data_IF_998621572729
#
_entry.id   IF_998621572729
#
_cell.length_a   1.000
_cell.length_b   1.000
_cell.length_c   1.000
_cell.angle_alpha   90.00
_cell.angle_beta   90.00
_cell.angle_gamma   90.00
#
_symmetry.space_group_name_H-M   'P 1'
#
loop_
_entity.id
_entity.type
_entity.pdbx_description
1 polymer ?
#
# COMPACT_ATOMS: atom_id res chain seq x y z
N UNK A 1 2.25 0.67 3.39
CA UNK A 1 1.84 -0.42 3.45
C UNK A 1 0.66 -1.06 3.26
N UNK A 2 -0.53 -0.26 2.90
CA UNK A 2 -1.61 -0.91 2.59
C UNK A 2 -1.80 -1.90 1.56
N UNK A 3 -0.84 -1.71 0.51
CA UNK A 3 -1.03 -2.43 -0.58
C UNK A 3 -0.82 -3.30 -0.38
N UNK A 4 -0.27 -4.31 0.80
CA UNK A 4 -0.63 -5.79 1.48
C UNK A 4 -2.04 -5.82 1.19
N UNK A 5 -2.84 -5.34 1.75
CA UNK A 5 -4.81 -5.58 1.24
C UNK A 5 -4.86 -6.02 0.25
N UNK A 6 -4.32 -4.97 -0.60
CA UNK A 6 -4.82 -4.96 -2.15
C UNK A 6 -4.66 -6.13 -2.61
N UNK A 7 -2.81 -6.32 -2.46
CA UNK A 7 -2.63 -7.94 -2.40
C UNK A 7 -3.11 -9.22 -2.59
N UNK A 8 -3.51 -8.88 -0.89
CA UNK A 8 -4.68 -10.29 -0.54
C UNK A 8 -5.61 -10.25 -0.92
N UNK A 9 -6.03 -8.91 -1.18
CA UNK A 9 -8.09 -8.72 -2.29
C UNK A 9 -7.40 -9.52 -3.48
N UNK A 10 -6.48 -9.15 -4.28
CA UNK A 10 -6.27 -9.67 -5.52
C UNK A 10 -5.83 -11.80 -5.54
N UNK A 11 -5.21 -11.89 -4.92
CA UNK A 11 -4.72 -13.31 -4.29
C UNK A 11 -6.30 -14.32 -3.93
N UNK A 12 -7.22 -13.71 -3.09
CA UNK A 12 -8.52 -13.62 -3.25
C UNK A 12 -9.28 -14.02 -4.42
N UNK A 13 -9.30 -13.15 -4.84
CA UNK A 13 -9.78 -13.03 -6.56
C UNK A 13 -9.17 -14.19 -7.43
N UNK A 14 -8.50 -13.99 -7.66
CA UNK A 14 -7.88 -15.31 -8.27
C UNK A 14 -7.65 -16.53 -7.99
N UNK A 15 -7.98 -17.27 -6.53
CA UNK A 15 -8.36 -17.96 -6.15
C UNK A 15 -9.65 -18.59 -6.33
N UNK A 16 -10.80 -17.74 -6.41
CA UNK A 16 -12.07 -17.52 -6.60
C UNK A 16 -12.62 -17.28 -8.02
N UNK A 17 -11.71 -17.41 -8.78
CA UNK A 17 -11.45 -17.40 -10.23
C UNK A 17 -12.46 -15.70 -10.83
N UNK A 18 -12.54 -15.43 -10.34
CA UNK A 18 -13.56 -13.95 -10.86
C UNK A 18 -12.09 -12.86 -11.20
N UNK A 19 -10.94 -13.39 -11.20
CA UNK A 19 -9.63 -12.76 -11.27
C UNK A 19 -9.12 -13.53 -11.97
N UNK A 20 -7.96 -13.44 -13.17
CA UNK A 20 -6.98 -14.12 -13.46
C UNK A 20 -5.65 -13.49 -13.19
N UNK A 21 -3.99 -13.66 -13.15
CA UNK A 21 -2.99 -13.61 -13.15
C UNK A 21 -2.54 -13.00 -14.57
N UNK A 22 -3.19 -13.45 -15.75
CA UNK A 22 -3.05 -12.79 -16.84
C UNK A 22 -4.32 -11.69 -17.71
N UNK A 23 -5.17 -11.36 -16.74
CA UNK A 23 -6.80 -10.61 -17.26
C UNK A 23 -5.44 -9.52 -17.37
N UNK A 24 -5.96 -8.52 -18.24
CA UNK A 24 -6.01 -7.49 -18.93
C UNK A 24 -6.39 -6.23 -18.41
N UNK A 25 -5.46 -5.30 -17.84
CA UNK A 25 -5.90 -4.03 -17.23
C UNK A 25 -5.39 -2.62 -17.88
N UNK A 26 -5.83 -1.59 -18.19
CA UNK A 26 -5.48 -0.51 -19.42
C UNK A 26 -5.18 0.42 -18.11
N UNK A 27 -4.39 1.05 -18.54
CA UNK A 27 -3.75 2.42 -18.27
C UNK A 27 -5.02 3.39 -18.60
N UNK A 28 -5.37 4.40 -18.06
CA UNK A 28 -6.60 5.59 -18.34
C UNK A 28 -6.41 6.32 -17.46
N UNK A 29 -7.12 8.06 -18.07
CA UNK A 29 -6.53 9.10 -17.04
C UNK A 29 -7.36 9.14 -15.56
N UNK A 30 -8.89 8.03 -15.51
CA UNK A 30 -9.24 8.13 -14.32
C UNK A 30 -8.47 7.02 -13.03
N UNK A 31 -7.36 6.26 -13.48
CA UNK A 31 -6.77 5.17 -12.84
C UNK A 31 -5.55 5.83 -12.62
N UNK A 32 -4.79 6.62 -12.96
CA UNK A 32 -3.43 7.41 -12.91
C UNK A 32 -3.76 8.30 -11.82
N UNK A 33 -2.52 7.66 -11.18
CA UNK A 33 -2.16 7.99 -9.97
C UNK A 33 -0.49 8.67 -9.88
N UNK A 34 -0.37 9.93 -8.98
CA UNK A 34 1.18 9.97 -8.26
C UNK A 34 0.98 10.07 -6.89
N UNK A 35 2.48 9.83 -6.28
CA UNK A 35 3.98 10.61 -7.32
C UNK A 35 4.83 9.38 -7.65
N UNK A 36 4.85 8.12 -7.32
CA UNK A 36 4.85 6.84 -7.39
C UNK A 36 4.76 6.23 -8.67
N UNK A 37 5.38 5.32 -8.64
CA UNK A 37 5.67 4.47 -10.14
C UNK A 37 6.31 4.46 -11.51
N UNK A 38 5.53 4.02 -12.66
CA UNK A 38 6.43 4.07 -13.71
C UNK A 38 4.83 3.92 -15.02
N UNK A 39 3.90 3.25 -14.33
CA UNK A 39 2.62 3.39 -14.78
C UNK A 39 2.03 4.70 -15.24
N UNK A 40 2.14 5.52 -13.96
CA UNK A 40 1.90 6.73 -14.15
C UNK A 40 2.51 7.45 -16.18
N UNK A 41 3.52 6.79 -15.94
CA UNK A 41 4.17 7.96 -17.40
C UNK A 41 4.03 7.43 -18.73
N UNK A 42 3.15 5.84 -18.61
CA UNK A 42 2.38 5.53 -19.70
C UNK A 42 1.40 5.84 -21.02
N UNK A 43 1.11 5.84 -22.03
CA UNK A 43 0.06 6.54 -22.28
C UNK A 43 -1.46 5.95 -22.27
N UNK A 44 -2.32 6.55 -22.59
CA UNK A 44 -3.48 5.91 -22.37
C UNK A 44 -4.01 4.55 -23.35
N UNK A 45 -4.21 3.46 -22.60
CA UNK A 45 -5.10 2.42 -23.75
C UNK A 45 -3.52 1.37 -23.44
N UNK A 46 -2.13 1.56 -22.65
CA UNK A 46 -1.43 0.41 -22.68
C UNK A 46 -2.04 -0.39 -21.71
N UNK A 47 -1.93 -1.93 -22.07
CA UNK A 47 -2.04 -2.97 -21.44
C UNK A 47 -1.33 -3.60 -20.42
N UNK A 48 -1.63 -3.77 -19.68
CA UNK A 48 -0.52 -4.79 -18.19
C UNK A 48 -1.61 -5.94 -17.80
N UNK A 49 -1.11 -7.08 -17.40
CA UNK A 49 -1.59 -7.64 -16.75
C UNK A 49 -1.34 -7.56 -15.22
N UNK A 50 -2.64 -8.33 -14.74
CA UNK A 50 -2.98 -8.16 -13.15
C UNK A 50 -1.53 -8.66 -12.33
N UNK A 51 -0.75 -9.68 -12.75
CA UNK A 51 0.56 -9.92 -12.47
C UNK A 51 1.53 -8.65 -12.82
N UNK A 52 1.29 -8.11 -13.67
CA UNK A 52 2.40 -7.41 -13.77
C UNK A 52 2.67 -6.14 -12.84
N UNK A 53 0.74 -5.43 -12.59
CA UNK A 53 0.60 -4.22 -11.91
C UNK A 53 0.56 -4.56 -10.55
N UNK A 54 0.24 -5.84 -10.03
CA UNK A 54 0.72 -6.28 -8.44
C UNK A 54 1.88 -6.47 -8.23
N UNK A 55 2.84 -7.03 -9.48
CA UNK A 55 4.55 -7.11 -9.39
C UNK A 55 4.68 -5.36 -9.44
N UNK A 56 4.62 -4.55 -9.95
CA UNK A 56 5.05 -2.97 -9.77
C UNK A 56 4.50 -2.40 -8.45
N UNK A 57 2.90 -2.92 -7.86
CA UNK A 57 2.40 -2.28 -6.89
C UNK A 57 3.28 -2.69 -5.66
N UNK A 58 4.04 -3.37 -5.64
CA UNK A 58 4.50 -4.50 -4.77
C UNK A 58 6.46 -3.59 -4.57
N UNK A 59 6.68 -4.08 -5.70
CA UNK A 59 8.49 -3.84 -6.27
C UNK A 59 8.46 -2.25 -5.81
N UNK A 60 7.61 -1.53 -7.21
CA UNK A 60 8.45 0.07 -6.99
C UNK A 60 7.08 0.64 -6.13
N UNK A 61 6.30 0.11 -5.90
CA UNK A 61 5.12 1.17 -5.10
C UNK A 61 4.21 1.74 -6.03
N UNK A 62 4.04 1.42 -6.93
CA UNK A 62 3.10 2.12 -8.36
C UNK A 62 1.63 2.32 -8.04
N UNK A 63 1.26 3.23 -7.33
CA UNK A 63 0.44 3.94 -7.37
C UNK A 63 -0.82 4.00 -8.45
N UNK A 64 -0.39 3.93 -9.94
CA UNK A 64 -1.69 3.50 -10.93
C UNK A 64 -1.95 2.16 -10.86
N UNK A 65 -0.43 1.45 -10.74
CA UNK A 65 -1.34 0.37 -10.59
C UNK A 65 -1.47 -0.37 -9.61
N UNK A 66 -1.74 0.50 -8.60
CA UNK A 66 -2.88 -0.02 -7.33
C UNK A 66 -3.81 0.06 -7.18
N UNK A 67 -3.85 1.68 -8.08
CA UNK A 67 -5.45 2.03 -8.40
C UNK A 67 -6.32 1.28 -9.68
N UNK A 68 -5.62 0.84 -10.77
CA UNK A 68 -5.55 -0.27 -11.74
C UNK A 68 -6.50 -1.28 -10.93
N UNK A 69 -5.71 -1.99 -10.25
CA UNK A 69 -5.74 -3.03 -9.01
C UNK A 69 -7.26 -2.99 -8.02
N UNK A 70 -7.34 -2.15 -7.64
CA UNK A 70 -8.91 -1.12 -6.95
C UNK A 70 -9.85 -1.06 -7.68
N UNK A 71 -9.63 -0.50 -8.63
CA UNK A 71 -10.63 -0.80 -9.86
C UNK A 71 -11.23 -1.82 -10.41
N UNK A 72 -10.67 -2.88 -10.84
CA UNK A 72 -10.62 -4.31 -11.06
C UNK A 72 -11.60 -5.08 -10.47
N UNK A 73 -11.30 -4.96 -8.57
CA UNK A 73 -11.78 -5.44 -7.78
C UNK A 73 -13.00 -5.06 -7.14
N UNK A 74 -12.95 -3.64 -6.83
CA UNK A 74 -13.64 -2.82 -6.33
C UNK A 74 -13.48 -2.83 -5.12
N UNK A 75 -13.52 -1.38 -4.20
CA UNK A 75 -13.40 -0.93 -2.89
C UNK A 75 -13.80 -1.73 -1.53
N UNK A 76 -15.00 -2.32 -1.89
CA UNK A 76 -15.10 -3.65 -1.40
C UNK A 76 -14.51 -4.57 -0.82
N UNK A 77 -13.82 -5.73 -1.93
CA UNK A 77 -13.14 -6.33 -2.40
C UNK A 77 -11.79 -6.43 -0.99
N UNK A 78 -11.49 -5.06 -0.90
CA UNK A 78 -10.22 -4.39 -0.34
C UNK A 78 -10.66 -4.78 0.94
N UNK A 79 -11.83 -4.13 1.31
CA UNK A 79 -12.45 -3.79 3.08
C UNK A 79 -12.19 -4.97 3.57
N UNK A 80 -13.30 -6.19 2.84
CA UNK A 80 -13.39 -7.79 2.93
C UNK A 80 -11.81 -7.93 3.59
N UNK A 81 -10.94 -7.84 2.53
CA UNK A 81 -9.98 -8.77 2.75
C UNK A 81 -8.89 -7.60 4.03
N UNK A 82 -9.19 -6.80 4.44
CA UNK A 82 -8.99 -5.78 5.63
C UNK A 82 -9.58 -7.00 6.97
N UNK A 83 -10.78 -7.20 6.56
CA UNK A 83 -11.38 -7.55 7.56
C UNK A 83 -10.73 -9.16 7.84
N UNK A 84 -10.63 -10.07 6.81
CA UNK A 84 -9.99 -11.22 6.36
C UNK A 84 -9.05 -11.64 7.05
N UNK A 85 -7.99 -10.64 6.81
CA UNK A 85 -6.44 -10.41 7.66
C UNK A 85 -6.35 -10.14 9.20
N UNK A 86 -8.12 -10.08 10.25
CA UNK A 86 -7.24 -9.83 10.97
C UNK A 86 -7.36 -8.33 11.53
N UNK A 87 -7.41 -7.11 10.39
CA UNK A 87 -7.04 -5.71 11.27
C UNK A 87 -8.14 -5.72 12.32
N UNK A 88 -7.27 -4.86 13.94
CA UNK A 88 -8.17 -4.90 14.88
C UNK A 88 -9.20 -4.06 14.63
N UNK A 89 -9.32 -2.94 13.82
CA UNK A 89 -10.39 -2.13 13.67
C UNK A 89 -10.45 -1.78 12.28
N UNK A 90 -11.39 -2.53 11.65
CA UNK A 90 -11.39 -2.32 9.95
C UNK A 90 -12.29 -1.18 9.80
N UNK A 91 -13.06 -0.43 10.40
CA UNK A 91 -13.37 0.98 10.57
C UNK A 91 -12.41 2.25 10.03
N UNK A 92 -10.97 1.77 10.36
CA UNK A 92 -10.19 3.28 9.49
C UNK A 92 -9.31 2.76 8.52
N UNK A 93 -10.00 1.63 7.78
CA UNK A 93 -9.90 1.49 6.59
C UNK A 93 -11.09 1.35 5.92
N UNK A 94 -11.81 1.80 6.04
CA UNK A 94 -13.61 2.39 5.76
C UNK A 94 -14.09 3.31 5.30
N UNK A 95 -14.69 3.88 4.33
CA UNK A 95 -14.50 3.80 3.13
C UNK A 95 -12.64 3.52 3.14
N UNK A 96 -12.41 2.27 2.16
CA UNK A 96 -10.97 2.61 2.06
C UNK A 96 -10.71 3.17 0.72
N UNK A 97 -9.66 4.00 0.46
CA UNK A 97 -9.44 5.22 -0.85
C UNK A 97 -9.00 5.16 -1.59
N UNK A 98 -8.34 5.01 -3.11
CA UNK A 98 -7.49 4.58 -3.73
C UNK A 98 -6.36 5.67 -3.60
N UNK A 99 -5.43 5.39 -4.04
CA UNK A 99 -3.97 6.40 -4.14
C UNK A 99 -4.11 7.81 -4.80
N UNK A 100 -5.03 7.75 -5.61
CA UNK A 100 -5.29 9.12 -6.06
C UNK A 100 -6.49 10.05 -5.46
N UNK A 101 -7.40 9.00 -4.77
CA UNK A 101 -8.82 9.80 -4.32
C UNK A 101 -7.64 9.95 -2.62
N UNK A 102 -6.89 9.44 -2.20
CA UNK A 102 -6.23 9.82 -0.75
C UNK A 102 -5.31 11.26 -1.36
N UNK A 103 -4.68 11.18 -2.46
CA UNK A 103 -3.86 12.44 -2.80
C UNK A 103 -4.40 13.50 -2.92
N UNK A 104 -5.67 13.34 -3.87
CA UNK A 104 -6.60 14.33 -3.86
C UNK A 104 -7.19 14.82 -2.76
N UNK A 105 -7.94 14.24 -1.56
CA UNK A 105 -8.35 14.71 -0.67
C UNK A 105 -6.97 15.58 0.04
N UNK A 106 -5.97 14.94 0.02
CA UNK A 106 -5.08 15.29 1.17
C UNK A 106 -4.61 17.23 0.66
N UNK A 107 -4.07 17.07 -0.95
CA UNK A 107 -3.36 18.54 -1.37
C UNK A 107 -3.97 18.50 -2.64
N UNK A 108 -4.88 18.06 -3.02
CA UNK A 108 -5.62 18.31 -4.40
C UNK A 108 -6.76 19.36 -4.31
N UNK A 109 -7.88 18.83 -3.07
CA UNK A 109 -8.81 19.49 -2.72
C UNK A 109 -9.34 19.52 -1.22
N UNK A 110 -8.05 19.90 -0.85
CA UNK A 110 -8.27 20.27 0.93
C UNK A 110 -9.90 20.84 1.71
N UNK A 111 -10.18 21.74 0.70
CA UNK A 111 -11.75 21.98 1.04
C UNK A 111 -12.68 20.76 1.36
N UNK A 112 -12.19 19.85 1.22
CA UNK A 112 -13.40 18.02 1.74
C UNK A 112 -12.71 17.34 2.77
N UNK A 113 -11.58 18.24 3.68
CA UNK A 113 -10.78 17.43 4.77
C UNK A 113 -12.26 17.61 5.86
N UNK A 114 -12.77 18.64 5.59
CA UNK A 114 -13.78 18.82 6.74
C UNK A 114 -14.95 17.96 6.72
N UNK A 115 -15.48 17.79 6.07
CA UNK A 115 -16.11 16.20 5.47
C UNK A 115 -15.56 14.97 5.53
N UNK A 116 -14.54 14.83 5.55
CA UNK A 116 -13.26 13.27 5.43
C UNK A 116 -13.35 13.40 6.72
N UNK A 117 -13.36 14.44 7.82
CA UNK A 117 -13.10 13.70 9.24
C UNK A 117 -14.63 13.92 10.12
N UNK A 118 -15.57 14.77 9.88
CA UNK A 118 -16.48 15.15 11.12
C UNK A 118 -17.74 14.05 10.05
N UNK A 119 -17.49 13.81 8.70
CA UNK A 119 -18.63 13.17 8.07
C UNK A 119 -19.12 11.73 8.28
N UNK A 120 -19.96 11.03 8.35
CA UNK A 120 -20.77 9.83 8.36
C UNK A 120 -19.64 8.79 7.29
N UNK A 121 -19.58 7.41 7.36
CA UNK A 121 -18.79 6.77 6.45
C UNK A 121 -19.87 6.90 5.09
N UNK A 122 -20.87 6.72 4.92
CA UNK A 122 -21.81 7.20 3.45
C UNK A 122 -20.95 8.48 3.02
N UNK A 123 -20.92 9.74 3.72
CA UNK A 123 -20.19 10.58 3.18
C UNK A 123 -18.97 10.69 2.79
N UNK A 124 -18.63 9.92 3.68
CA UNK A 124 -17.14 9.92 3.59
C UNK A 124 -16.83 8.85 2.23
N UNK A 125 -17.86 7.69 1.66
CA UNK A 125 -18.09 6.91 -0.05
C UNK A 125 -18.31 7.86 -0.77
N UNK A 126 -19.49 9.04 -0.77
CA UNK A 126 -19.95 9.72 -1.61
C UNK A 126 -19.06 10.64 -2.20
N UNK A 127 -18.13 11.15 -1.43
CA UNK A 127 -16.50 12.20 -1.20
C UNK A 127 -15.70 11.42 -1.99
N UNK A 128 -15.36 10.37 -1.82
CA UNK A 128 -14.56 9.39 -2.51
C UNK A 128 -15.04 9.17 -4.02
N UNK A 129 -16.32 8.87 -4.48
CA UNK A 129 -16.61 8.42 -5.61
C UNK A 129 -16.94 10.17 -6.47
N UNK A 130 -17.09 11.07 -5.53
CA UNK A 130 -17.06 12.52 -6.23
C UNK A 130 -15.48 12.52 -7.04
N UNK A 131 -14.65 12.24 -6.12
CA UNK A 131 -13.00 12.78 -6.41
C UNK A 131 -12.72 11.35 -7.68
N UNK A 132 -12.72 10.67 -7.33
CA UNK A 132 -12.46 9.44 -8.36
C UNK A 132 -13.19 10.00 -9.62
N UNK A 133 -14.24 10.54 -9.93
CA UNK A 133 -14.31 11.57 -11.08
C UNK A 133 -14.37 12.45 -11.65
N UNK A 134 -13.67 13.67 -10.72
CA UNK A 134 -13.04 14.47 -11.25
C UNK A 134 -11.76 14.89 -11.98
N UNK A 135 -11.98 15.70 -13.19
CA UNK A 135 -10.86 15.49 -13.91
C UNK A 135 -9.89 16.62 -13.56
N UNK A 136 -8.67 15.81 -12.91
CA UNK A 136 -7.46 16.31 -11.94
C UNK A 136 -6.35 15.74 -13.22
N UNK A 137 -5.74 16.51 -13.31
CA UNK A 137 -4.67 16.67 -13.95
C UNK A 137 -3.98 16.20 -12.45
N UNK A 138 -2.89 14.69 -12.43
CA UNK A 138 -2.53 14.39 -11.50
C UNK A 138 -1.17 15.31 -10.96
N UNK A 139 -0.61 16.40 -12.46
CA UNK A 139 0.33 16.87 -11.59
C UNK A 139 0.16 18.38 -10.97
N UNK A 140 -1.12 18.05 -11.09
CA UNK A 140 -1.82 19.50 -10.23
C UNK A 140 -1.57 19.28 -8.88
N UNK A 141 -1.53 17.90 -8.27
CA UNK A 141 -1.46 17.52 -7.31
C UNK A 141 -0.02 17.36 -6.90
N UNK A 142 0.35 18.65 -6.46
CA UNK A 142 1.25 18.39 -5.51
C UNK A 142 1.78 17.80 -4.13
N UNK A 143 2.21 17.11 -4.07
CA UNK A 143 2.03 15.55 -2.84
C UNK A 143 3.94 16.31 -2.14
N UNK A 144 3.25 17.55 -1.36
CA UNK A 144 4.36 18.12 -0.60
C UNK A 144 3.88 19.12 0.34
N UNK A 145 4.51 18.85 1.42
CA UNK A 145 3.76 20.05 2.46
C UNK A 145 3.85 19.30 3.82
N UNK A 146 2.47 20.21 4.79
CA UNK A 146 2.16 19.28 5.86
C UNK A 146 2.28 17.99 5.72
N UNK A 147 2.39 17.38 6.54
CA UNK A 147 1.89 15.91 7.36
C UNK A 147 0.07 16.06 7.58
N UNK A 148 -0.11 15.08 7.25
CA UNK A 148 -1.78 15.37 7.13
C UNK A 148 -2.53 14.14 7.83
N UNK A 149 -1.49 12.89 8.63
CA UNK A 149 -1.69 12.08 9.24
C UNK A 149 -2.65 12.19 10.43
N UNK A 150 -2.38 12.77 11.42
CA UNK A 150 -2.77 13.27 12.36
C UNK A 150 -4.40 13.86 12.36
N UNK A 151 -4.13 14.14 10.79
CA UNK A 151 -5.95 14.65 10.32
C UNK A 151 -6.75 13.46 9.66
N UNK A 152 -6.43 12.50 9.23
CA UNK A 152 -6.85 10.72 9.03
C UNK A 152 -7.09 10.60 7.84
N UNK A 153 -5.96 11.75 6.93
CA UNK A 153 -5.74 11.49 5.57
C UNK A 153 -4.37 10.71 5.47
N UNK A 154 -4.86 9.41 5.59
CA UNK A 154 -3.74 7.77 5.63
C UNK A 154 -4.40 6.83 5.71
N UNK A 155 -3.63 5.62 5.48
CA UNK A 155 -4.05 4.16 5.63
C UNK A 155 -3.01 3.80 6.96
N UNK A 156 -4.22 3.38 8.14
CA UNK A 156 -3.50 3.17 9.35
C UNK A 156 -3.47 1.74 9.56
N UNK A 157 -2.76 1.21 9.92
CA UNK A 157 -2.83 -0.01 10.69
C UNK A 157 -1.78 0.10 11.81
N UNK A 158 -1.95 -0.86 12.87
CA UNK A 158 -1.09 -0.94 13.93
C UNK A 158 0.02 -2.11 13.54
N UNK A 159 1.02 -2.28 14.55
CA UNK A 159 2.27 -3.33 13.66
C UNK A 159 1.60 -5.03 13.74
N UNK A 160 0.77 -4.81 14.85
CA UNK A 160 0.02 -6.32 14.81
C UNK A 160 -0.33 -6.69 13.51
N UNK A 161 -1.25 -5.26 12.96
CA UNK A 161 -2.22 -5.38 11.52
C UNK A 161 -1.45 -6.05 10.47
N UNK A 162 0.00 -5.27 10.58
CA UNK A 162 0.93 -5.00 9.43
C UNK A 162 0.98 -7.15 9.33
N UNK A 163 1.54 -7.44 10.63
CA UNK A 163 2.08 -8.70 11.09
C UNK A 163 1.16 -9.89 10.10
N UNK A 164 0.07 -9.67 10.69
CA UNK A 164 -1.34 -10.03 10.02
C UNK A 164 -1.44 -10.28 8.69
N UNK A 165 -1.85 -9.09 8.39
CA UNK A 165 -2.22 -9.41 6.50
C UNK A 165 -0.22 -10.21 6.10
N UNK A 166 0.37 -9.88 6.53
CA UNK A 166 1.96 -10.41 6.11
C UNK A 166 1.71 -12.33 6.33
N UNK A 167 1.28 -12.84 7.45
CA UNK A 167 1.39 -14.06 7.91
C UNK A 167 -0.28 -14.47 6.96
N UNK A 168 -1.43 -13.40 6.38
CA UNK A 168 -2.46 -14.12 5.26
C UNK A 168 -1.85 -14.08 3.82
N UNK A 169 -1.04 -13.24 3.63
CA UNK A 169 -0.50 -13.51 2.56
C UNK A 169 0.65 -14.97 2.20
N UNK A 170 1.05 -15.37 3.39
CA UNK A 170 2.02 -16.23 3.33
C UNK A 170 1.50 -17.65 3.39
N UNK A 171 -0.01 -17.23 4.14
CA UNK A 171 -0.96 -19.18 4.02
C UNK A 171 -1.62 -18.85 2.75
N UNK A 172 -2.20 -18.26 1.87
CA UNK A 172 -2.40 -18.58 -0.19
C UNK A 172 -0.88 -19.55 -0.41
N UNK A 173 -0.14 -19.23 0.10
CA UNK A 173 1.10 -20.37 -0.34
C UNK A 173 1.21 -20.14 -1.92
N UNK A 174 0.84 -19.00 -2.70
CA UNK A 174 1.02 -18.90 -4.04
C UNK A 174 2.69 -18.24 -4.09
N UNK A 175 3.01 -19.22 -4.72
CA UNK A 175 4.68 -18.94 -5.75
C UNK A 175 4.91 -17.16 -6.02
N UNK A 176 3.64 -16.76 -6.67
CA UNK A 176 3.39 -15.49 -7.15
C UNK A 176 3.50 -14.58 -6.50
N UNK A 177 2.93 -14.70 -5.55
CA UNK A 177 2.87 -13.16 -4.68
C UNK A 177 4.16 -13.90 -3.68
N UNK A 178 4.59 -14.52 -3.34
CA UNK A 178 6.06 -15.04 -2.67
C UNK A 178 7.06 -14.61 -3.54
N UNK A 179 7.03 -14.37 -4.93
CA UNK A 179 7.97 -14.33 -5.83
C UNK A 179 8.39 -12.53 -5.56
N UNK A 180 6.55 -11.61 -5.81
CA UNK A 180 6.51 -10.49 -6.06
C UNK A 180 6.98 -9.49 -4.39
N UNK A 181 6.58 -10.46 -3.78
CA UNK A 181 7.46 -9.93 -1.93
C UNK A 181 8.47 -9.77 -1.96
N UNK A 182 9.38 -10.43 -2.46
CA UNK A 182 11.01 -10.95 -2.21
C UNK A 182 11.70 -10.26 -3.32
N UNK A 183 10.98 -9.37 -4.47
CA UNK A 183 12.39 -8.39 -5.81
C UNK A 183 12.69 -7.60 -5.03
N UNK A 184 12.59 -6.72 -4.25
CA UNK A 184 13.09 -5.78 -3.18
C UNK A 184 13.24 -5.68 -1.65
N UNK A 185 13.79 -6.33 -1.06
CA UNK A 185 13.66 -6.80 0.04
C UNK A 185 13.74 -5.78 1.04
N UNK A 186 14.57 -4.58 0.58
CA UNK A 186 15.11 -3.34 1.14
C UNK A 186 15.88 -3.69 2.21
N UNK A 187 16.44 -4.30 2.71
CA UNK A 187 17.30 -5.64 4.08
C UNK A 187 18.74 -6.09 3.08
N UNK A 188 19.17 -6.66 3.61
CA UNK A 188 20.54 -7.66 3.36
C UNK A 188 19.47 -8.74 4.25
N UNK A 189 19.59 -9.56 2.94
CA UNK A 189 19.27 -11.16 2.94
C UNK A 189 20.15 -12.21 4.02
N UNK A 190 21.18 -12.16 4.84
CA UNK A 190 22.05 -13.05 4.63
C UNK A 190 21.90 -14.35 5.57
N UNK A 191 21.15 -13.93 6.24
CA UNK A 191 20.68 -15.14 7.30
C UNK A 191 19.41 -16.06 7.02
N UNK A 192 18.64 -15.26 5.93
CA UNK A 192 17.06 -15.69 5.46
C UNK A 192 17.20 -16.42 4.33
N UNK A 193 16.03 -17.38 3.96
CA UNK A 193 15.94 -18.21 2.59
C UNK A 193 14.83 -17.52 2.13
N UNK A 194 14.02 -16.82 2.58
CA UNK A 194 13.09 -15.53 2.03
C UNK A 194 12.75 -14.21 3.06
N UNK A 195 12.69 -13.69 2.35
CA UNK A 195 12.36 -12.13 2.78
C UNK A 195 11.51 -11.53 2.00
N UNK A 196 10.35 -11.13 2.60
CA UNK A 196 9.12 -10.30 2.41
C UNK A 196 9.55 -8.96 2.04
N UNK A 197 8.68 -8.07 1.70
CA UNK A 197 9.00 -6.85 1.99
C UNK A 197 7.65 -5.76 1.09
N UNK A 198 7.31 -5.00 2.16
CA UNK A 198 6.33 -3.73 1.76
C UNK A 198 6.68 -2.61 2.71
N UNK A 199 7.45 -1.09 2.00
CA UNK A 199 7.66 0.12 2.81
C UNK A 199 6.57 1.05 2.21
N UNK A 200 6.51 2.11 2.66
CA UNK A 200 5.72 3.14 2.56
C UNK A 200 5.86 4.74 3.39
N UNK A 201 5.59 5.67 2.28
CA UNK A 201 5.79 6.30 2.81
C UNK A 201 4.96 7.78 2.49
N UNK A 202 4.51 8.78 3.30
CA UNK A 202 3.91 10.09 2.76
C UNK A 202 4.33 11.20 3.63
N UNK A 203 4.29 12.64 3.63
CA UNK A 203 4.48 13.40 3.71
C UNK A 203 4.72 13.76 5.84
N UNK A 204 5.37 13.11 6.23
CA UNK A 204 5.47 12.78 8.00
C UNK A 204 5.73 11.57 7.87
N UNK A 205 5.78 10.52 7.08
CA UNK A 205 5.59 9.46 7.20
C UNK A 205 6.29 8.60 6.76
N UNK A 206 7.15 7.55 7.27
CA UNK A 206 7.96 6.19 6.68
C UNK A 206 8.12 4.68 7.08
N UNK A 207 7.31 3.89 7.01
CA UNK A 207 7.20 2.74 6.91
C UNK A 207 7.44 1.98 6.12
N UNK A 208 8.07 0.75 7.31
CA UNK A 208 8.34 -0.59 6.17
C UNK A 208 8.32 -2.01 7.21
N UNK A 209 7.70 -3.33 6.23
CA UNK A 209 7.20 -3.92 6.99
C UNK A 209 8.38 -4.96 6.31
N UNK A 210 9.33 -6.43 7.16
CA UNK A 210 9.39 -7.52 6.84
C UNK A 210 8.98 -8.84 7.51
N UNK A 211 8.73 -9.42 6.20
CA UNK A 211 8.28 -11.38 6.47
C UNK A 211 9.69 -11.60 6.18
N UNK A 212 9.95 -12.95 7.19
CA UNK A 212 11.25 -13.05 6.80
C UNK A 212 11.51 -15.10 7.36
N UNK A 213 11.93 -15.64 6.86
CA UNK A 213 11.76 -16.98 7.25
C UNK A 213 12.93 -17.71 7.10
N UNK A 214 13.46 -18.78 7.67
CA UNK A 214 15.36 -19.43 7.83
C UNK A 214 14.71 -20.66 6.89
N UNK A 215 15.77 -21.49 6.75
CA UNK A 215 15.74 -22.90 6.23
C UNK A 215 15.02 -23.54 7.03
N UNK A 216 14.49 -23.79 8.47
CA UNK A 216 13.74 -24.80 8.89
C UNK A 216 12.25 -24.22 8.81
N UNK A 217 12.18 -23.13 8.34
CA UNK A 217 10.66 -23.17 7.91
C UNK A 217 10.21 -21.69 9.39
N UNK A 218 11.33 -21.31 10.16
CA UNK A 218 10.98 -20.72 11.12
C UNK A 218 10.61 -18.96 10.90
N UNK A 219 9.72 -18.21 11.17
CA UNK A 219 9.57 -17.08 10.58
C UNK A 219 9.25 -15.87 11.52
N UNK A 220 9.46 -14.41 11.39
CA UNK A 220 9.34 -13.48 12.29
C UNK A 220 8.56 -12.53 11.28
N UNK A 221 7.77 -11.38 11.55
CA UNK A 221 7.45 -10.19 11.15
C UNK A 221 8.30 -8.88 11.85
N UNK A 222 8.79 -8.27 10.99
CA UNK A 222 9.76 -7.01 11.76
C UNK A 222 8.67 -5.77 10.97
N UNK A 223 8.20 -4.96 11.78
CA UNK A 223 7.64 -4.07 11.72
C UNK A 223 7.89 -2.19 12.08
N UNK A 224 8.11 -1.46 11.04
CA UNK A 224 9.06 -0.09 12.12
C UNK A 224 7.67 0.63 11.48
N UNK A 225 7.53 2.01 11.66
CA UNK A 225 6.65 2.92 11.34
C UNK A 225 7.52 4.07 12.62
N UNK A 226 7.56 5.15 11.35
CA UNK A 226 7.69 6.66 12.02
C UNK A 226 7.22 7.71 11.65
N UNK A 227 6.56 8.45 12.59
CA UNK A 227 5.82 9.77 12.05
C UNK A 227 6.14 10.86 12.33
N UNK A 228 6.02 11.99 11.93
CA UNK A 228 6.03 13.22 12.66
C UNK A 228 4.68 14.60 12.16
N UNK A 229 4.90 15.35 12.77
CA UNK A 229 3.85 16.98 12.50
C UNK A 229 5.06 17.52 11.66
N UNK A 230 6.49 17.86 11.95
CA UNK A 230 6.93 18.85 11.65
C UNK A 230 6.87 18.51 9.68
N UNK A 231 6.57 20.02 9.45
CA UNK A 231 6.30 20.27 7.92
C UNK A 231 7.89 19.76 7.06
N UNK A 232 8.75 19.98 8.03
CA UNK A 232 10.09 19.50 6.97
C UNK A 232 10.40 18.15 6.90
N UNK A 233 9.18 17.23 7.57
CA UNK A 233 9.42 15.87 7.21
C UNK A 233 10.14 14.81 7.68
N UNK A 234 10.17 13.81 7.01
CA UNK A 234 11.26 13.05 7.53
C UNK A 234 12.49 13.01 6.26
N UNK A 235 14.17 13.60 6.35
CA UNK A 235 14.60 13.84 5.81
C UNK A 235 15.24 12.61 5.25
N UNK A 236 16.09 12.68 4.07
CA UNK A 236 17.20 11.19 3.67
C UNK A 236 17.97 11.00 5.07
N UNK A 237 18.28 11.51 5.79
CA UNK A 237 19.12 11.54 6.98
C UNK A 237 18.64 10.75 7.41
N UNK A 238 17.09 10.90 7.92
CA UNK A 238 16.21 10.05 8.74
C UNK A 238 15.80 8.73 8.12
N UNK A 239 15.71 8.81 6.79
CA UNK A 239 15.19 7.46 6.16
C UNK A 239 16.27 6.09 6.25
N UNK A 240 17.78 7.20 5.93
CA UNK A 240 19.23 6.43 6.18
C UNK A 240 19.17 5.66 7.30
N UNK A 241 18.74 6.56 8.46
CA UNK A 241 18.95 5.69 9.61
C UNK A 241 17.53 4.43 10.03
N UNK A 242 16.66 5.19 9.41
CA UNK A 242 15.46 4.16 9.81
C UNK A 242 15.90 2.34 9.02
N UNK A 243 16.28 2.79 7.72
CA UNK A 243 16.67 1.62 7.12
C UNK A 243 18.11 0.56 7.76
N UNK A 244 18.67 1.64 8.68
CA UNK A 244 20.00 0.68 9.46
C UNK A 244 19.59 0.20 10.30
N UNK A 245 18.30 0.75 10.96
CA UNK A 245 17.53 0.35 12.17
C UNK A 245 16.40 -0.63 12.09
N UNK A 246 16.16 -0.77 10.76
CA UNK A 246 15.57 -2.21 9.66
C UNK A 246 16.64 -3.43 10.22
N UNK A 247 17.41 -3.03 9.38
CA UNK A 247 18.70 -4.33 9.03
C UNK A 247 19.07 -4.67 10.15
N UNK A 248 19.06 -3.82 11.48
CA UNK A 248 19.40 -4.39 12.84
C UNK A 248 18.72 -5.34 13.18
N UNK A 249 17.28 -4.50 13.51
CA UNK A 249 16.06 -5.74 13.89
C UNK A 249 16.04 -6.82 13.10
N UNK A 250 16.24 -7.15 11.78
CA UNK A 250 16.10 -8.51 10.71
C UNK A 250 16.94 -8.97 11.21
N UNK A 251 18.36 -8.53 11.18
CA UNK A 251 19.04 -9.30 12.27
C UNK A 251 19.16 -10.12 13.10
N UNK A 252 18.48 -9.44 14.23
CA UNK A 252 18.70 -9.80 15.73
C UNK A 252 17.24 -10.57 15.85
N UNK A 253 16.46 -10.75 14.87
CA UNK A 253 15.46 -11.92 14.87
C UNK A 253 16.19 -13.55 14.75
N UNK A 254 17.29 -13.28 13.49
CA UNK A 254 18.61 -14.27 13.45
C UNK A 254 18.95 -14.72 14.42
N UNK A 255 19.14 -14.56 15.95
CA UNK A 255 19.84 -14.90 16.61
C UNK A 255 19.26 -15.58 18.07
N UNK A 256 17.27 -15.30 17.65
CA UNK A 256 16.41 -15.50 19.09
C UNK A 256 16.14 -17.51 18.64
#
# INVERSE_FOLDING_TARGET
>A
MFKLYVLLAVSQAVDDGTLGWDTTLTVEDHNRSLPSGKLQDEPNGTEVTVQEAATKMIEISDNTATDMLIQALGREAIEDAVQDAGHHDPELLSPFPSTREMFQLGWGAPEHLDTWQTGTKQEQRQLLDQLAHQPTDPQDVVVGGDPLWDQGVEWFASAHDVAAVHQALQDEQDPIIREMLSRNPGVEQHAWDYVAFKGGSSPGVVTGSWFVEDATGESYVVVLQAATEDAAGISADSQALFFRLANAAVELTSNV
#
